data_IF_550040308308
#
_entry.id   IF_550040308308
#
_cell.length_a   1.000
_cell.length_b   1.000
_cell.length_c   1.000
_cell.angle_alpha   90.00
_cell.angle_beta   90.00
_cell.angle_gamma   90.00
#
_symmetry.space_group_name_H-M   'P 1'
#
loop_
_entity.id
_entity.type
_entity.pdbx_description
1 polymer ?
#
# COMPACT_ATOMS: atom_id res chain seq x y z
N UNK A 1 -7.64 -3.76 7.76
CA UNK A 1 -7.00 -3.79 7.30
C UNK A 1 -6.68 -2.07 6.44
N UNK A 2 -6.23 -1.18 6.83
CA UNK A 2 -5.87 -0.04 5.79
C UNK A 2 -4.77 0.28 5.59
N UNK A 3 -4.66 0.55 4.39
CA UNK A 3 -3.41 0.54 3.40
C UNK A 3 -2.99 2.18 2.94
N UNK A 4 -2.03 2.49 3.17
CA UNK A 4 -1.81 3.98 2.76
C UNK A 4 -0.48 3.62 2.35
N UNK A 5 0.00 5.20 1.24
CA UNK A 5 1.43 4.86 0.41
C UNK A 5 2.77 4.95 1.22
N UNK A 6 2.85 5.12 3.14
CA UNK A 6 3.71 4.84 3.63
C UNK A 6 3.81 3.77 4.63
N UNK A 7 2.15 3.53 5.36
CA UNK A 7 2.06 2.08 6.20
C UNK A 7 1.10 1.94 6.00
N UNK A 8 0.74 0.54 6.31
CA UNK A 8 -0.03 -0.85 6.34
C UNK A 8 -0.74 -0.50 7.85
N UNK A 9 -2.07 -0.55 8.29
CA UNK A 9 -2.31 -0.46 9.59
C UNK A 9 -3.16 -1.57 9.55
N UNK A 10 -3.58 -2.69 10.69
CA UNK A 10 -4.03 -4.09 10.82
C UNK A 10 -4.25 -4.26 12.27
N UNK A 11 -5.67 -5.03 12.67
CA UNK A 11 -5.95 -4.74 13.80
C UNK A 11 -6.75 -5.62 14.12
N UNK A 12 -7.78 -6.12 15.47
CA UNK A 12 -9.06 -6.46 15.75
C UNK A 12 -9.59 -4.86 16.53
N UNK A 13 -10.53 -5.28 16.96
CA UNK A 13 -11.07 -3.65 18.00
C UNK A 13 -10.16 -3.42 18.96
N UNK A 14 -9.61 -4.65 19.84
CA UNK A 14 -8.93 -4.79 21.04
C UNK A 14 -7.07 -4.15 20.74
N UNK A 15 -7.11 -4.70 19.72
CA UNK A 15 -5.44 -4.45 19.36
C UNK A 15 -4.92 -3.99 17.47
N UNK A 16 -4.24 -2.92 17.60
CA UNK A 16 -4.08 -2.44 16.18
C UNK A 16 -2.65 -2.35 16.43
N UNK A 17 -2.08 -2.88 14.93
CA UNK A 17 -0.70 -2.80 14.61
C UNK A 17 -0.57 -1.51 13.31
N UNK A 18 0.57 -1.01 13.34
CA UNK A 18 1.30 -0.12 12.35
C UNK A 18 2.41 -0.47 11.79
N UNK A 19 2.41 -0.92 10.81
CA UNK A 19 3.87 -1.05 9.85
C UNK A 19 4.51 -0.14 9.18
N UNK A 20 5.25 0.41 8.93
CA UNK A 20 5.71 1.49 8.34
C UNK A 20 6.41 0.97 7.05
N UNK A 21 6.05 1.06 6.32
CA UNK A 21 6.79 0.32 4.40
C UNK A 21 7.82 1.47 4.10
N UNK A 22 7.60 3.02 4.45
CA UNK A 22 9.01 3.84 3.35
C UNK A 22 8.28 3.73 2.07
N UNK A 23 7.29 3.07 1.55
CA UNK A 23 7.43 2.78 0.07
C UNK A 23 7.65 4.28 -0.80
N UNK A 24 6.87 5.31 -0.38
CA UNK A 24 6.79 6.44 -1.32
C UNK A 24 8.42 6.68 -0.92
N UNK A 25 9.22 6.35 -0.06
CA UNK A 25 10.38 7.39 -0.34
C UNK A 25 11.26 6.43 -1.17
N UNK A 26 10.91 5.06 -1.05
CA UNK A 26 11.88 3.87 -2.08
C UNK A 26 11.16 5.02 -3.48
N UNK A 27 10.30 4.39 -3.93
CA UNK A 27 9.59 5.09 -5.32
C UNK A 27 10.05 6.41 -5.94
N UNK A 28 10.45 7.37 -4.38
CA UNK A 28 10.60 8.79 -5.50
C UNK A 28 11.91 8.27 -5.50
N UNK A 29 12.98 7.63 -4.86
CA UNK A 29 13.99 7.71 -5.13
C UNK A 29 14.78 6.84 -5.97
N UNK A 30 14.12 6.14 -6.84
CA UNK A 30 13.61 5.24 -8.15
C UNK A 30 13.93 5.77 -9.05
N UNK A 31 12.43 6.47 -8.94
CA UNK A 31 11.77 7.53 -10.20
C UNK A 31 13.06 8.74 -10.43
N UNK A 32 13.23 9.41 -9.36
CA UNK A 32 14.53 10.45 -9.04
C UNK A 32 15.69 9.45 -9.95
N UNK A 33 16.32 8.60 -9.94
CA UNK A 33 17.55 7.85 -10.97
C UNK A 33 17.06 7.27 -11.94
N UNK A 34 15.79 6.93 -12.48
CA UNK A 34 15.56 7.09 -13.64
C UNK A 34 15.18 7.93 -14.46
N UNK A 35 14.92 9.12 -14.06
CA UNK A 35 14.83 10.56 -14.39
C UNK A 35 16.09 11.03 -14.72
N UNK A 36 16.82 10.80 -13.66
CA UNK A 36 18.49 11.57 -14.14
C UNK A 36 19.31 10.45 -15.29
N UNK A 37 18.82 9.48 -15.69
CA UNK A 37 19.28 8.55 -16.94
C UNK A 37 18.61 9.23 -17.78
N UNK A 38 17.55 9.31 -17.86
CA UNK A 38 16.69 9.71 -18.93
C UNK A 38 17.02 11.28 -19.36
N UNK A 39 17.37 12.11 -18.77
CA UNK A 39 17.95 13.49 -18.83
C UNK A 39 19.14 13.28 -19.50
N UNK A 40 20.06 12.70 -19.36
CA UNK A 40 21.13 12.21 -19.87
C UNK A 40 21.62 10.92 -21.10
N UNK A 41 20.46 11.15 -22.06
CA UNK A 41 20.51 9.66 -23.24
C UNK A 41 21.65 9.95 -23.89
N UNK A 42 21.97 8.10 -23.40
CA UNK A 42 23.35 7.78 -23.82
C UNK A 42 22.92 6.32 -24.80
N UNK A 43 23.87 6.00 -25.80
CA UNK A 43 23.52 4.73 -26.26
C UNK A 43 23.21 3.37 -26.02
N UNK A 44 22.86 3.49 -24.59
CA UNK A 44 22.36 2.23 -23.85
C UNK A 44 21.78 2.11 -22.80
N UNK A 45 21.16 3.36 -22.43
CA UNK A 45 20.22 3.31 -21.57
C UNK A 45 18.98 2.12 -20.78
N UNK A 46 18.36 1.72 -21.63
CA UNK A 46 17.63 0.77 -21.46
C UNK A 46 18.00 -0.24 -20.36
N UNK A 47 19.47 -1.21 -20.28
CA UNK A 47 19.55 -2.04 -19.24
C UNK A 47 19.51 -1.41 -18.48
N UNK A 48 19.92 -0.16 -17.85
CA UNK A 48 19.88 0.55 -16.80
C UNK A 48 18.64 0.84 -16.26
N UNK A 49 17.74 1.57 -16.96
CA UNK A 49 15.80 1.95 -16.80
C UNK A 49 15.73 0.24 -16.51
N UNK A 50 15.86 -0.41 -16.68
CA UNK A 50 15.62 -2.05 -16.56
C UNK A 50 15.79 -2.53 -14.91
N UNK A 51 17.31 -2.05 -14.86
CA UNK A 51 18.05 -2.62 -13.66
C UNK A 51 17.89 -1.81 -12.25
N UNK A 52 17.08 -0.88 -12.46
CA UNK A 52 16.77 -0.12 -11.64
C UNK A 52 15.28 0.03 -11.06
N UNK A 53 14.72 -0.56 -12.39
CA UNK A 53 13.15 -0.76 -12.28
C UNK A 53 12.94 -2.41 -11.41
N UNK A 54 14.02 -3.39 -11.86
CA UNK A 54 14.29 -4.43 -10.90
C UNK A 54 14.67 -4.62 -9.52
N UNK A 55 15.35 -3.95 -9.24
CA UNK A 55 15.96 -2.98 -7.96
C UNK A 55 14.87 -2.20 -6.92
N UNK A 56 13.94 -1.49 -7.53
CA UNK A 56 12.72 -0.79 -7.25
C UNK A 56 11.93 -2.01 -6.29
N UNK A 57 11.45 -2.77 -7.52
CA UNK A 57 10.22 -3.91 -7.49
C UNK A 57 10.59 -5.10 -6.58
N UNK A 58 12.19 -5.35 -6.36
CA UNK A 58 12.42 -6.08 -5.08
C UNK A 58 12.53 -5.88 -4.42
N UNK A 59 12.40 -4.79 -3.81
CA UNK A 59 12.50 -4.01 -2.20
C UNK A 59 11.08 -4.01 -2.11
N UNK A 60 10.18 -3.27 -2.81
CA UNK A 60 8.77 -2.98 -2.50
C UNK A 60 8.34 -3.98 -2.52
N UNK A 61 8.45 -5.55 -3.27
CA UNK A 61 7.82 -6.84 -3.27
C UNK A 61 8.40 -7.54 -1.63
N UNK A 62 9.65 -7.31 -0.93
CA UNK A 62 10.24 -7.65 -0.28
C UNK A 62 9.22 -7.36 1.19
N UNK A 63 8.98 -5.43 0.99
CA UNK A 63 8.39 -5.29 2.21
C UNK A 63 6.59 -6.11 2.26
N UNK A 64 6.26 -5.72 0.73
CA UNK A 64 4.82 -6.41 0.91
C UNK A 64 4.54 -7.95 1.49
N UNK A 65 5.99 -8.90 1.03
CA UNK A 65 5.49 -9.84 1.79
C UNK A 65 5.72 -10.16 3.23
N UNK A 66 6.63 -8.87 3.86
CA UNK A 66 7.00 -9.18 5.52
C UNK A 66 5.55 -8.56 5.92
N UNK A 67 4.74 -7.44 5.35
CA UNK A 67 3.67 -6.97 5.96
C UNK A 67 2.52 -7.85 5.82
N UNK A 68 2.60 -8.71 4.90
CA UNK A 68 1.18 -9.54 4.77
C UNK A 68 1.40 -11.07 5.57
N UNK A 69 2.96 -11.30 5.78
CA UNK A 69 3.43 -12.14 7.13
C UNK A 69 2.83 -12.05 8.15
N UNK A 70 2.64 -10.91 8.52
CA UNK A 70 2.48 -10.16 10.13
C UNK A 70 0.93 -10.24 9.86
N UNK A 71 0.22 -9.96 9.17
CA UNK A 71 -0.85 -9.99 8.59
C UNK A 71 -1.77 -11.29 8.96
N UNK A 72 -1.23 -12.07 8.65
CA UNK A 72 -1.41 -13.72 8.66
C UNK A 72 -1.54 -14.31 9.68
N UNK A 73 -0.05 -13.77 10.17
CA UNK A 73 0.30 -14.33 11.99
C UNK A 73 -0.47 -13.53 12.65
N UNK A 74 -1.20 -12.09 12.61
CA UNK A 74 -2.25 -11.89 13.69
C UNK A 74 -3.54 -12.75 13.48
N UNK A 75 -4.02 -12.84 12.18
CA UNK A 75 -5.12 -13.28 12.03
C UNK A 75 -5.17 -15.26 12.27
N UNK A 76 -4.27 -15.50 11.77
CA UNK A 76 -3.77 -16.61 12.97
C UNK A 76 -4.17 -17.35 14.49
N UNK A 77 -3.72 -16.06 15.01
CA UNK A 77 -3.24 -15.96 16.38
C UNK A 77 -4.55 -15.41 17.25
N UNK A 78 -5.20 -14.48 16.50
CA UNK A 78 -6.67 -14.48 16.93
C UNK A 78 -7.71 -15.34 16.39
N UNK A 79 -7.31 -16.42 15.83
CA UNK A 79 -8.53 -17.16 15.52
C UNK A 79 -9.46 -16.50 14.01
N UNK A 80 -9.23 -15.23 13.32
CA UNK A 80 -9.71 -14.67 12.84
C UNK A 80 -10.26 -15.34 11.20
N UNK A 81 -11.59 -15.60 11.09
CA UNK A 81 -12.15 -16.54 9.52
C UNK A 81 -11.93 -15.49 8.63
N UNK A 82 -11.82 -14.14 8.54
CA UNK A 82 -12.03 -13.04 7.78
C UNK A 82 -11.26 -12.26 7.97
N UNK A 83 -10.64 -11.45 7.05
CA UNK A 83 -9.71 -10.23 6.69
C UNK A 83 -10.54 -9.73 6.15
N UNK A 84 -10.64 -7.78 6.41
CA UNK A 84 -11.30 -6.93 5.77
C UNK A 84 -10.40 -5.78 5.04
N UNK A 85 -10.50 -5.61 3.95
CA UNK A 85 -9.77 -4.94 3.17
C UNK A 85 -10.38 -4.03 2.47
N UNK A 86 -9.73 -2.48 2.61
CA UNK A 86 -10.73 -1.28 1.80
C UNK A 86 -10.60 -1.62 -0.05
N UNK A 87 -11.93 -1.04 -0.19
CA UNK A 87 -11.58 -0.97 -1.57
C UNK A 87 -11.44 -0.24 -2.49
N UNK A 88 -9.81 -0.25 -2.67
CA UNK A 88 -9.01 0.97 -2.94
C UNK A 88 -9.06 1.41 -5.00
N UNK A 89 -10.28 0.64 -5.56
CA UNK A 89 -10.51 0.47 -6.94
C UNK A 89 -10.08 2.05 -7.59
N UNK A 90 -10.78 3.69 -6.83
CA UNK A 90 -11.28 4.30 -7.30
C UNK A 90 -10.76 5.46 -7.07
N UNK A 91 -8.95 5.65 -5.82
CA UNK A 91 -8.52 6.20 -5.54
C UNK A 91 -7.69 7.29 -6.19
N UNK A 92 -7.20 6.65 -7.22
CA UNK A 92 -6.69 7.26 -7.80
C UNK A 92 -7.90 8.77 -8.92
N UNK A 93 -8.84 8.16 -9.11
CA UNK A 93 -9.82 9.12 -9.47
C UNK A 93 -10.36 9.90 -8.46
N UNK A 94 -10.71 10.16 -7.11
CA UNK A 94 -11.30 10.80 -6.20
C UNK A 94 -10.26 11.68 -5.48
N UNK A 95 -8.94 11.32 -5.82
CA UNK A 95 -7.59 12.62 -5.28
C UNK A 95 -7.44 13.17 -6.15
N UNK A 96 -7.91 14.09 -6.97
CA UNK A 96 -7.76 15.32 -7.85
C UNK A 96 -7.08 16.55 -7.05
N UNK A 97 -5.56 16.17 -6.32
CA UNK A 97 -5.14 18.15 -5.88
C UNK A 97 -4.38 18.61 -6.57
N UNK A 98 -2.60 17.72 -6.68
CA UNK A 98 -2.09 18.55 -7.60
C UNK A 98 -0.88 16.81 -8.82
N UNK A 99 -0.47 17.97 -9.90
CA UNK A 99 0.13 17.00 -10.10
C UNK A 99 1.44 16.49 -9.71
N UNK A 100 1.74 16.83 -8.88
CA UNK A 100 3.15 15.89 -7.82
C UNK A 100 2.39 14.63 -6.94
N UNK A 101 1.45 14.92 -6.54
CA UNK A 101 0.61 13.73 -5.67
C UNK A 101 -0.04 13.17 -6.94
N UNK A 102 -0.19 13.19 -7.90
CA UNK A 102 -1.27 12.05 -9.05
C UNK A 102 -0.18 10.94 -9.31
N UNK A 103 1.43 11.87 -9.81
CA UNK A 103 2.74 11.00 -9.74
C UNK A 103 2.90 9.67 -8.58
N UNK A 104 2.77 10.76 -7.72
CA UNK A 104 2.97 9.49 -6.31
C UNK A 104 1.70 8.00 -6.28
N UNK A 105 0.74 8.75 -6.29
CA UNK A 105 -0.70 7.67 -6.47
C UNK A 105 -0.28 6.99 -7.62
N UNK A 106 -0.09 7.24 -8.94
CA UNK A 106 0.45 6.45 -9.99
C UNK A 106 1.29 5.28 -9.84
N UNK A 107 2.65 5.69 -9.21
CA UNK A 107 3.52 5.06 -8.53
C UNK A 107 3.17 3.77 -7.51
N UNK A 108 2.18 4.56 -6.49
CA UNK A 108 2.15 3.28 -5.16
C UNK A 108 1.36 2.01 -5.83
N UNK A 109 2.00 0.82 -5.72
CA UNK A 109 1.58 -0.14 -6.07
C UNK A 109 0.72 -1.11 -4.61
N UNK A 110 -0.64 -0.27 -4.39
CA UNK A 110 -1.82 -0.99 -3.49
C UNK A 110 -2.22 -1.72 -3.58
N UNK A 111 -2.64 -2.51 -5.31
CA UNK A 111 -3.25 -3.45 -6.26
C UNK A 111 -2.31 -5.10 -5.67
N UNK A 112 -1.33 -4.72 -6.04
CA UNK A 112 -0.26 -5.62 -5.66
C UNK A 112 -0.29 -5.98 -3.89
N UNK A 113 0.02 -4.81 -2.65
CA UNK A 113 -0.31 -5.69 -1.67
C UNK A 113 -1.65 -6.28 -1.34
N UNK A 114 -2.90 -5.91 -1.80
CA UNK A 114 -4.13 -6.30 -1.79
C UNK A 114 -3.74 -7.55 -2.32
N UNK A 115 -3.80 -8.23 -3.74
CA UNK A 115 -3.33 -9.38 -3.93
C UNK A 115 -2.48 -10.49 -3.52
N UNK A 116 -1.19 -9.74 -2.71
CA UNK A 116 -0.54 -10.71 -1.87
C UNK A 116 -1.38 -11.35 -0.59
N UNK A 117 -1.88 -10.27 -0.02
CA UNK A 117 -2.83 -10.66 0.77
C UNK A 117 -3.74 -11.59 0.66
N UNK A 118 -4.54 -11.28 -0.72
CA UNK A 118 -5.49 -12.30 -1.06
C UNK A 118 -5.27 -13.86 -0.91
N UNK A 119 -4.07 -13.97 -1.87
CA UNK A 119 -3.63 -15.55 -2.30
C UNK A 119 -2.77 -16.14 -0.88
N UNK A 120 -2.55 -15.25 0.27
CA UNK A 120 -1.72 -15.37 1.13
C UNK A 120 -2.80 -15.76 2.47
N UNK A 121 -4.00 -15.14 2.69
CA UNK A 121 -5.21 -15.36 3.36
C UNK A 121 -5.35 -16.55 2.64
N UNK A 122 -5.74 -16.97 1.61
CA UNK A 122 -6.61 -18.06 0.93
C UNK A 122 -5.68 -19.13 0.98
N UNK A 123 -4.04 -19.34 0.78
CA UNK A 123 -3.16 -20.63 1.49
C UNK A 123 -3.27 -20.79 3.32
N UNK A 124 -3.83 -19.79 3.89
CA UNK A 124 -4.52 -20.41 5.07
C UNK A 124 -5.57 -20.50 5.53
N UNK A 125 -6.28 -20.44 4.34
CA UNK A 125 -7.69 -20.81 5.12
C UNK A 125 -8.73 -19.67 5.64
N UNK A 126 -8.38 -18.22 5.70
CA UNK A 126 -8.78 -17.14 5.23
C UNK A 126 -9.44 -16.17 4.75
N UNK A 127 -10.40 -15.73 4.63
CA UNK A 127 -11.42 -15.52 3.78
C UNK A 127 -11.12 -13.70 3.82
N UNK A 128 -11.06 -12.99 2.11
CA UNK A 128 -10.45 -11.37 2.30
C UNK A 128 -12.27 -10.82 1.82
N UNK A 129 -12.52 -10.01 2.53
CA UNK A 129 -13.55 -9.32 2.05
C UNK A 129 -13.50 -8.11 1.91
N UNK A 130 -14.22 -6.97 1.03
CA UNK A 130 -13.90 -6.00 0.39
C UNK A 130 -14.81 -5.07 0.71
N UNK A 131 -14.16 -4.01 1.96
CA UNK A 131 -15.26 -2.84 1.87
C UNK A 131 -15.14 -1.75 1.47
N UNK A 132 -16.52 -0.77 1.39
CA UNK A 132 -16.00 0.54 0.45
C UNK A 132 -15.30 1.91 1.70
N UNK A 133 -14.60 2.26 0.85
CA UNK A 133 -13.86 3.22 1.71
C UNK A 133 -14.66 4.92 2.07
N UNK A 134 -15.78 4.85 1.82
CA UNK A 134 -16.61 5.80 2.00
C UNK A 134 -16.98 5.95 3.21
N UNK A 135 -16.17 6.70 4.44
CA UNK A 135 -16.90 6.97 5.82
C UNK A 135 -15.59 6.69 6.67
N UNK A 136 -14.25 5.62 6.49
CA UNK A 136 -13.55 4.95 6.93
C UNK A 136 -12.40 5.52 7.28
N UNK A 137 -12.18 6.60 6.60
CA UNK A 137 -11.05 7.96 6.81
C UNK A 137 -11.48 9.25 7.86
N UNK A 138 -13.06 9.58 7.67
CA UNK A 138 -13.59 10.12 7.71
C UNK A 138 -14.63 10.28 9.14
N UNK A 139 -14.66 9.23 9.41
CA UNK A 139 -15.33 8.85 10.76
C UNK A 139 -14.47 8.22 11.81
N UNK A 140 -14.20 8.87 13.66
CA UNK A 140 -13.74 8.79 14.30
C UNK A 140 -13.96 7.23 14.73
N UNK A 141 -13.15 6.35 15.09
CA UNK A 141 -13.62 4.58 15.40
C UNK A 141 -14.37 4.52 16.64
N UNK A 142 -14.16 5.13 17.91
CA UNK A 142 -14.17 5.36 18.95
C UNK A 142 -15.84 6.34 18.98
N UNK A 143 -16.12 7.19 18.52
CA UNK A 143 -17.41 8.47 18.84
C UNK A 143 -18.39 8.06 17.49
N UNK A 144 -17.74 7.73 16.00
CA UNK A 144 -18.50 7.71 15.16
C UNK A 144 -18.43 9.16 14.59
N UNK A 145 -18.07 10.13 15.16
CA UNK A 145 -18.24 11.89 14.46
C UNK A 145 -17.64 11.60 13.18
N UNK A 146 -17.30 12.53 12.62
CA UNK A 146 -17.09 12.87 11.20
C UNK A 146 -15.57 13.73 11.53
N UNK A 147 -14.61 13.05 11.48
CA UNK A 147 -13.75 13.90 11.67
C UNK A 147 -13.58 15.13 11.12
N UNK A 148 -13.33 16.50 11.32
CA UNK A 148 -13.50 17.83 10.94
C UNK A 148 -12.29 18.22 9.57
N UNK A 149 -12.36 18.81 8.50
CA UNK A 149 -11.45 18.92 7.83
C UNK A 149 -10.48 19.40 7.65
N UNK A 150 -10.17 19.94 8.94
CA UNK A 150 -9.85 21.15 9.28
C UNK A 150 -9.81 21.32 11.36
N UNK A 151 -8.60 20.92 11.55
CA UNK A 151 -8.00 21.72 12.80
C UNK A 151 -8.06 22.71 12.85
#
# INVERSE_FOLDING_TARGET
VDINENNVTFGTIDEVKKVETKERAIRTAYFLKRRRVQSKPRLNEKPILAKYGRREWRRIKEIYHKVTNEIIKMARERRASTIILENLKNIRRRIKRTKELNGRLHRWSFRKLQFIIEYKARLNGINVTYVSPKGSSSRCPRCGEKLSPNG
#
